data_IF_237713062711
#
_entry.id   IF_237713062711
#
_cell.length_a   1.000
_cell.length_b   1.000
_cell.length_c   1.000
_cell.angle_alpha   90.00
_cell.angle_beta   90.00
_cell.angle_gamma   90.00
#
_symmetry.space_group_name_H-M   'P 1'
#
loop_
_entity.id
_entity.type
_entity.pdbx_description
1 polymer ?
#
# COMPACT_ATOMS: atom_id res chain seq x y z
N UNK A 1 -12.51 -2.42 -37.82
CA UNK A 1 -13.50 -2.23 -36.99
C UNK A 1 -13.73 -3.30 -35.80
N UNK A 2 -12.87 -2.93 -34.48
CA UNK A 2 -13.07 -3.72 -33.62
C UNK A 2 -12.64 -2.59 -32.23
N UNK A 3 -12.97 -3.35 -30.77
CA UNK A 3 -12.64 -2.23 -29.40
C UNK A 3 -11.47 -1.73 -29.67
N UNK A 4 -11.06 -0.26 -29.62
CA UNK A 4 -9.45 0.26 -29.33
C UNK A 4 -8.79 -0.68 -28.23
N UNK A 5 -7.63 -0.70 -28.49
CA UNK A 5 -6.34 -0.90 -27.40
C UNK A 5 -6.21 0.25 -26.71
N UNK A 6 -6.42 0.27 -25.42
CA UNK A 6 -5.82 1.39 -24.60
C UNK A 6 -5.11 0.94 -23.01
N UNK A 7 -4.57 2.02 -22.42
CA UNK A 7 -3.94 2.10 -21.37
C UNK A 7 -4.94 2.35 -20.75
N UNK A 8 -5.16 1.17 -19.43
CA UNK A 8 -6.07 1.45 -18.21
C UNK A 8 -5.41 1.96 -17.00
N UNK A 9 -4.21 2.50 -17.29
CA UNK A 9 -4.53 3.58 -15.88
C UNK A 9 -4.07 4.77 -16.42
N UNK A 10 -3.91 4.94 -17.92
CA UNK A 10 -4.35 6.48 -18.62
C UNK A 10 -5.63 7.66 -18.25
N UNK A 11 -6.00 8.76 -18.60
CA UNK A 11 -7.00 9.15 -18.61
C UNK A 11 -8.62 7.88 -19.42
N UNK A 12 -9.50 7.95 -18.59
CA UNK A 12 -10.24 7.75 -18.98
C UNK A 12 -10.99 7.67 -20.50
N UNK A 13 -10.75 6.40 -21.36
CA UNK A 13 -10.91 6.38 -22.60
C UNK A 13 -11.60 5.10 -22.50
N UNK A 14 -12.78 4.87 -23.31
CA UNK A 14 -13.53 3.35 -23.87
C UNK A 14 -12.40 2.66 -24.54
N UNK A 15 -12.44 1.73 -23.85
CA UNK A 15 -11.60 0.51 -25.25
C UNK A 15 -11.32 -0.77 -23.99
N UNK A 16 -10.31 -1.86 -24.53
CA UNK A 16 -10.25 -3.04 -24.03
C UNK A 16 -9.12 -3.04 -23.89
N UNK A 17 -7.99 -4.14 -22.75
CA UNK A 17 -7.04 -3.64 -22.78
C UNK A 17 -6.27 -5.16 -21.76
N UNK A 18 -5.09 -5.59 -21.61
CA UNK A 18 -4.98 -6.55 -20.09
C UNK A 18 -4.25 -5.75 -19.09
N UNK A 19 -4.52 -6.08 -18.20
CA UNK A 19 -3.98 -5.26 -16.84
C UNK A 19 -3.15 -5.44 -16.45
N UNK A 20 -2.37 -4.73 -15.74
CA UNK A 20 -0.50 -4.67 -15.23
C UNK A 20 -1.36 -4.55 -13.74
N UNK A 21 -0.70 -5.74 -13.26
CA UNK A 21 -0.95 -6.75 -11.75
C UNK A 21 0.05 -6.23 -10.63
N UNK A 22 -0.10 -5.66 -9.24
CA UNK A 22 0.95 -5.98 -8.47
C UNK A 22 1.67 -6.97 -8.47
N UNK A 23 2.47 -7.55 -8.88
CA UNK A 23 3.55 -8.45 -8.81
C UNK A 23 5.18 -8.25 -9.53
N UNK A 24 5.50 -8.82 -8.94
CA UNK A 24 6.87 -8.78 -9.16
C UNK A 24 7.60 -9.38 -10.28
N UNK A 25 8.54 -8.66 -10.95
CA UNK A 25 8.77 -8.95 -12.58
C UNK A 25 9.65 -10.33 -12.43
N UNK A 26 9.71 -10.97 -13.71
CA UNK A 26 10.39 -12.31 -13.40
C UNK A 26 9.51 -13.72 -12.83
N UNK A 27 8.96 -13.55 -11.59
CA UNK A 27 8.69 -14.86 -11.01
C UNK A 27 7.10 -14.40 -10.79
N UNK A 28 6.27 -13.40 -11.59
CA UNK A 28 5.01 -13.77 -10.89
C UNK A 28 4.62 -13.63 -9.54
N UNK A 29 5.24 -13.36 -8.48
CA UNK A 29 5.39 -13.46 -7.33
C UNK A 29 4.21 -12.24 -6.69
N UNK A 30 3.04 -12.23 -5.72
CA UNK A 30 2.95 -10.83 -5.31
C UNK A 30 3.21 -10.19 -4.84
N UNK A 31 3.25 -8.89 -4.95
CA UNK A 31 4.32 -7.62 -4.57
C UNK A 31 3.38 -6.48 -3.93
N UNK A 32 2.90 -6.98 -2.73
CA UNK A 32 2.60 -6.32 -1.49
C UNK A 32 3.35 -5.03 -1.12
N UNK A 33 2.83 -4.51 -0.74
CA UNK A 33 2.72 -2.95 0.45
C UNK A 33 3.92 -3.55 0.94
N UNK A 34 4.05 -4.54 2.14
CA UNK A 34 5.19 -4.77 2.79
C UNK A 34 6.33 -5.27 1.75
N UNK A 35 6.47 -5.96 0.71
CA UNK A 35 7.81 -5.90 -0.29
C UNK A 35 8.07 -5.03 -1.03
N UNK A 36 7.05 -3.74 -0.83
CA UNK A 36 7.21 -2.74 -2.01
C UNK A 36 8.16 -1.41 -1.28
N UNK A 37 7.02 -1.56 0.00
CA UNK A 37 7.98 -0.59 1.00
C UNK A 37 8.38 -0.41 2.47
N UNK A 38 8.51 -1.81 3.17
CA UNK A 38 8.87 -1.99 4.31
C UNK A 38 9.89 -2.47 4.13
N UNK A 39 10.39 -3.37 3.54
CA UNK A 39 11.61 -4.43 3.56
C UNK A 39 12.45 -4.00 3.07
N UNK A 40 12.69 -2.63 1.79
CA UNK A 40 13.82 -1.83 1.38
C UNK A 40 14.27 -1.20 2.41
N UNK A 41 13.22 -1.06 3.65
CA UNK A 41 14.13 0.12 4.28
C UNK A 41 13.96 -0.34 6.01
N UNK A 42 13.62 -1.85 6.16
CA UNK A 42 14.09 -2.64 7.68
C UNK A 42 15.10 -1.94 8.71
N UNK A 43 16.11 -1.37 8.19
CA UNK A 43 17.28 -1.65 8.62
C UNK A 43 17.20 0.12 9.56
N UNK A 44 16.20 0.71 9.04
CA UNK A 44 16.70 1.84 9.47
C UNK A 44 15.97 2.45 10.69
N UNK A 45 17.63 3.18 11.89
CA UNK A 45 17.43 3.19 12.94
C UNK A 45 15.46 3.93 13.70
N UNK A 46 15.24 4.68 12.86
CA UNK A 46 14.05 5.51 13.00
C UNK A 46 12.79 5.05 12.85
N UNK A 47 12.77 3.62 12.16
CA UNK A 47 11.56 3.37 12.02
C UNK A 47 11.35 1.53 12.74
N UNK A 48 10.42 1.67 13.52
CA UNK A 48 9.81 0.89 14.48
C UNK A 48 8.98 0.10 14.29
N UNK A 49 8.75 -1.62 14.01
CA UNK A 49 7.85 -2.37 13.57
C UNK A 49 7.32 -3.40 14.83
N UNK A 50 5.95 -3.12 15.34
CA UNK A 50 5.82 -4.45 16.40
C UNK A 50 4.60 -5.28 16.16
N UNK A 51 5.36 -6.67 15.69
CA UNK A 51 4.62 -7.63 14.90
C UNK A 51 3.43 -8.06 16.37
N UNK A 52 2.58 -8.93 15.81
CA UNK A 52 0.87 -9.30 16.62
C UNK A 52 0.95 -8.09 18.35
N UNK A 53 0.66 -6.62 18.06
CA UNK A 53 0.41 -5.99 18.59
C UNK A 53 -1.12 -5.12 18.20
N UNK A 54 -1.99 -5.28 18.67
CA UNK A 54 -2.98 -5.18 18.68
C UNK A 54 -3.43 -3.85 19.46
N UNK A 55 -3.66 -2.69 18.63
CA UNK A 55 -3.99 -1.20 19.35
C UNK A 55 -5.34 -1.31 19.68
N UNK A 56 -5.91 -1.25 21.00
CA UNK A 56 -7.01 -1.49 21.54
C UNK A 56 -7.95 -0.39 21.93
N UNK A 57 -7.17 0.98 22.26
CA UNK A 57 -7.75 2.06 22.51
C UNK A 57 -6.53 3.40 22.09
N UNK A 58 -7.13 4.52 22.61
CA UNK A 58 -6.38 5.82 21.71
C UNK A 58 -6.68 6.14 23.33
N UNK A 59 -5.37 6.93 23.79
CA UNK A 59 -5.16 7.63 25.25
C UNK A 59 -5.08 9.18 24.82
N UNK A 60 -6.10 10.16 25.65
CA UNK A 60 -6.01 11.39 24.83
C UNK A 60 -6.14 12.34 26.05
N UNK A 61 -5.31 13.19 26.25
CA UNK A 61 -4.75 14.06 26.79
C UNK A 61 -5.91 15.33 27.03
N UNK A 62 -6.22 15.64 28.10
CA UNK A 62 -6.75 17.12 28.37
C UNK A 62 -8.22 17.43 28.22
N UNK A 63 -9.14 18.22 27.84
CA UNK A 63 -10.54 18.33 27.68
C UNK A 63 -10.55 18.59 25.81
N UNK A 64 -9.71 18.52 25.38
CA UNK A 64 -9.13 19.07 24.07
C UNK A 64 -9.25 17.59 23.28
N UNK A 65 -9.34 16.61 23.97
CA UNK A 65 -9.45 15.64 23.16
C UNK A 65 -8.23 15.04 22.05
N UNK A 66 -6.96 15.62 22.78
CA UNK A 66 -5.70 15.69 22.07
C UNK A 66 -5.19 14.18 22.18
N UNK A 67 -4.65 13.57 21.01
CA UNK A 67 -4.38 12.14 21.32
C UNK A 67 -2.99 12.23 21.64
N UNK A 68 -2.40 10.97 22.50
CA UNK A 68 -1.04 11.27 22.97
C UNK A 68 -0.12 9.93 22.61
N UNK A 69 -1.09 8.68 22.83
CA UNK A 69 -0.60 7.42 21.97
C UNK A 69 -1.71 6.55 22.33
N UNK A 70 -1.17 4.96 21.91
CA UNK A 70 -2.12 4.06 22.02
C UNK A 70 -2.06 2.84 22.74
#
# INVERSE_FOLDING_TARGET
MGIPRKDLNADFIEGCSPIYNTQQHGNGRRHDTFHAFLLPVMGRPNLSIKKFSHVSKILFKGSDNTAFGV
#
